data_IF_424875275265
#
_entry.id   IF_424875275265
#
_cell.length_a   1.000
_cell.length_b   1.000
_cell.length_c   1.000
_cell.angle_alpha   90.00
_cell.angle_beta   90.00
_cell.angle_gamma   90.00
#
_symmetry.space_group_name_H-M   'P 1'
#
loop_
_entity.id
_entity.type
_entity.pdbx_description
1 polymer ?
#
# COMPACT_ATOMS: atom_id res chain seq x y z
N UNK A 1 22.71 -4.28 -28.00
CA UNK A 1 21.42 -3.65 -27.69
C UNK A 1 20.65 -4.75 -27.28
N UNK A 2 19.84 -4.26 -26.49
CA UNK A 2 18.70 -4.96 -25.69
C UNK A 2 17.29 -4.61 -26.52
N UNK A 3 16.92 -5.36 -26.46
CA UNK A 3 15.03 -5.09 -26.91
C UNK A 3 14.24 -5.18 -25.27
N UNK A 4 13.87 -4.50 -24.62
CA UNK A 4 13.13 -3.70 -23.83
C UNK A 4 11.88 -3.63 -23.80
N UNK A 5 10.64 -4.21 -23.88
CA UNK A 5 9.13 -4.65 -24.49
C UNK A 5 8.81 -3.79 -25.61
N UNK A 6 9.04 -2.16 -24.88
CA UNK A 6 8.47 -1.30 -25.85
C UNK A 6 10.06 -0.25 -26.37
N UNK A 7 11.07 -0.27 -25.92
CA UNK A 7 12.14 0.14 -26.04
C UNK A 7 13.18 -0.25 -26.31
N UNK A 8 14.60 0.03 -27.30
CA UNK A 8 15.68 -0.54 -27.49
C UNK A 8 16.59 0.08 -26.16
N UNK A 9 17.09 -0.78 -25.06
CA UNK A 9 18.56 0.10 -24.54
C UNK A 9 19.51 -0.50 -24.97
N UNK A 10 20.62 0.61 -24.73
CA UNK A 10 21.63 0.69 -25.06
C UNK A 10 22.59 0.21 -23.61
N UNK A 11 23.04 -1.39 -23.93
CA UNK A 11 23.85 -0.92 -22.61
C UNK A 11 25.52 -0.35 -22.05
N UNK A 12 26.22 0.24 -23.52
CA UNK A 12 27.21 -0.01 -22.82
C UNK A 12 26.67 2.17 -22.50
N UNK A 13 25.62 2.50 -22.98
CA UNK A 13 25.48 3.95 -22.64
C UNK A 13 24.33 4.57 -21.24
N UNK A 14 23.93 2.78 -20.89
CA UNK A 14 23.33 2.71 -19.41
C UNK A 14 21.57 3.92 -19.46
N UNK A 15 21.04 3.58 -20.98
CA UNK A 15 19.90 4.51 -21.32
C UNK A 15 19.17 4.06 -22.49
N UNK A 16 18.22 4.43 -22.68
CA UNK A 16 16.66 4.14 -23.82
C UNK A 16 17.48 4.82 -25.08
N UNK A 17 17.46 4.38 -26.48
CA UNK A 17 17.59 4.99 -27.73
C UNK A 17 16.50 5.48 -28.40
N UNK A 18 15.21 5.25 -27.64
CA UNK A 18 14.23 6.13 -28.12
C UNK A 18 13.29 7.11 -26.58
N UNK A 19 12.60 7.92 -27.36
CA UNK A 19 12.02 8.58 -26.03
C UNK A 19 11.03 8.12 -25.64
N UNK A 20 10.32 8.10 -24.25
CA UNK A 20 9.16 7.22 -23.90
C UNK A 20 8.01 7.81 -24.10
N UNK A 21 7.52 6.76 -24.68
CA UNK A 21 5.96 7.04 -25.42
C UNK A 21 5.26 7.40 -24.48
N UNK A 22 5.29 7.41 -23.16
CA UNK A 22 3.97 8.04 -22.07
C UNK A 22 4.77 9.69 -21.99
N UNK A 23 5.99 10.46 -22.73
CA UNK A 23 6.18 11.42 -22.61
C UNK A 23 6.12 11.67 -21.36
N UNK A 24 6.35 13.09 -20.50
CA UNK A 24 6.81 13.71 -19.31
C UNK A 24 6.10 12.96 -18.19
N UNK A 25 4.83 12.25 -18.48
CA UNK A 25 4.48 10.96 -17.80
C UNK A 25 5.21 10.58 -17.25
N UNK A 26 6.25 10.26 -17.77
CA UNK A 26 7.56 9.01 -17.54
C UNK A 26 8.57 9.45 -16.60
N UNK A 27 8.60 10.98 -16.75
CA UNK A 27 9.74 11.67 -15.58
C UNK A 27 10.47 12.82 -16.90
N UNK A 28 11.14 13.74 -16.19
CA UNK A 28 11.60 14.57 -17.05
C UNK A 28 12.39 13.99 -18.34
N UNK A 29 13.20 13.37 -17.95
CA UNK A 29 13.93 12.32 -18.64
C UNK A 29 13.58 11.12 -19.86
N UNK A 30 13.50 11.85 -20.95
CA UNK A 30 12.71 10.76 -22.02
C UNK A 30 13.48 9.63 -22.24
N UNK A 31 15.02 9.66 -22.00
CA UNK A 31 16.00 8.63 -22.46
C UNK A 31 16.64 7.76 -21.28
N UNK A 32 15.66 8.28 -20.21
CA UNK A 32 16.15 7.56 -18.86
C UNK A 32 15.83 5.87 -18.42
N UNK A 33 17.21 5.31 -18.15
CA UNK A 33 16.52 3.83 -18.66
C UNK A 33 15.58 3.32 -16.77
N UNK A 34 16.88 4.05 -15.74
CA UNK A 34 16.55 4.05 -14.36
C UNK A 34 17.19 5.15 -13.42
N UNK A 35 15.94 6.22 -12.72
CA UNK A 35 16.65 6.68 -11.70
C UNK A 35 17.63 6.68 -10.57
N UNK A 36 17.69 5.05 -10.69
CA UNK A 36 18.96 4.36 -10.18
C UNK A 36 18.95 2.99 -10.08
N UNK A 37 20.08 2.80 -10.85
CA UNK A 37 19.91 1.18 -11.83
C UNK A 37 20.78 0.08 -10.70
N UNK A 38 21.11 0.76 -9.85
CA UNK A 38 21.22 -0.61 -8.79
C UNK A 38 20.51 -0.76 -8.13
N UNK A 39 18.98 -0.15 -8.13
CA UNK A 39 17.85 -0.40 -7.04
C UNK A 39 16.70 -0.59 -7.49
N UNK A 40 16.45 -0.21 -9.13
CA UNK A 40 15.16 0.23 -9.76
C UNK A 40 15.44 -0.56 -11.43
N UNK A 41 14.95 -1.35 -11.91
CA UNK A 41 14.42 -2.10 -13.05
C UNK A 41 13.07 -1.35 -13.24
N UNK A 42 13.53 -1.48 -15.21
CA UNK A 42 12.33 -0.93 -15.71
C UNK A 42 11.75 -2.20 -16.53
N UNK A 43 11.71 -2.77 -16.47
CA UNK A 43 10.85 -4.52 -17.12
C UNK A 43 10.13 -4.12 -19.00
N UNK A 44 9.55 -2.97 -18.30
CA UNK A 44 8.24 -2.60 -19.64
C UNK A 44 9.00 -1.82 -20.19
N UNK A 45 9.85 -0.45 -20.02
CA UNK A 45 10.65 0.31 -20.75
C UNK A 45 9.20 0.88 -20.71
N UNK A 46 8.72 1.83 -19.96
CA UNK A 46 7.67 2.56 -19.50
C UNK A 46 7.19 3.01 -18.03
N UNK A 47 7.84 2.60 -16.96
CA UNK A 47 7.76 2.82 -15.69
C UNK A 47 9.04 2.42 -14.68
N UNK A 48 9.84 2.86 -14.27
CA UNK A 48 11.23 1.97 -13.38
C UNK A 48 10.25 1.64 -12.09
N UNK A 49 10.44 0.59 -11.83
CA UNK A 49 10.19 -0.22 -10.63
C UNK A 49 11.20 -0.62 -9.84
N UNK A 50 11.29 -0.53 -8.55
CA UNK A 50 12.18 -0.24 -7.19
C UNK A 50 12.51 -2.48 -7.61
N UNK A 51 12.97 -2.64 -7.69
CA UNK A 51 13.58 -4.04 -7.89
C UNK A 51 14.38 -4.53 -6.84
N UNK A 52 14.88 -3.83 -5.95
CA UNK A 52 15.35 -3.80 -4.56
C UNK A 52 14.27 -4.38 -3.47
N UNK A 53 12.73 -3.97 -3.88
CA UNK A 53 11.75 -4.60 -3.13
C UNK A 53 11.20 -6.35 -3.51
N UNK A 54 12.13 -6.96 -2.79
CA UNK A 54 11.75 -8.59 -3.03
C UNK A 54 10.36 -8.50 -1.59
N UNK A 55 9.41 -8.23 -2.18
CA UNK A 55 8.58 -8.06 -1.27
C UNK A 55 8.02 -9.45 0.04
N UNK A 56 8.57 -8.85 1.23
CA UNK A 56 8.42 -9.80 2.25
C UNK A 56 7.18 -10.34 2.36
N UNK A 57 6.77 -11.61 3.39
CA UNK A 57 5.16 -11.87 3.48
C UNK A 57 4.52 -10.96 4.02
N UNK A 58 4.73 -10.00 4.83
CA UNK A 58 4.44 -8.77 5.39
C UNK A 58 3.78 -7.67 4.56
N UNK A 59 4.56 -7.80 3.24
CA UNK A 59 4.36 -5.79 2.48
C UNK A 59 3.52 -7.14 1.67
N UNK A 60 3.64 -8.50 1.21
CA UNK A 60 2.63 -9.04 0.59
C UNK A 60 1.25 -8.77 0.54
N UNK A 61 1.12 -9.15 2.32
CA UNK A 61 -0.47 -9.34 2.86
C UNK A 61 -0.70 -7.90 3.14
N UNK A 62 -0.64 -6.69 3.21
CA UNK A 62 -0.68 -4.77 3.31
C UNK A 62 -0.95 -4.94 1.86
N UNK A 63 0.11 -5.05 1.04
CA UNK A 63 -0.34 -4.93 -0.44
C UNK A 63 -1.54 -5.22 -1.34
N UNK A 64 -2.25 -6.59 -0.77
CA UNK A 64 -3.38 -6.86 -0.91
C UNK A 64 -4.48 -6.09 -0.82
N UNK A 65 -4.17 -5.92 0.78
CA UNK A 65 -5.31 -4.69 1.24
C UNK A 65 -5.10 -3.46 0.66
N UNK A 66 -3.97 -3.21 0.53
CA UNK A 66 -3.72 -1.65 -0.13
C UNK A 66 -4.77 -1.33 -1.53
N UNK A 67 -4.51 -2.21 -2.45
CA UNK A 67 -5.50 -2.60 -3.85
C UNK A 67 -7.42 -2.88 -3.37
N UNK A 68 -7.44 -3.38 -2.22
CA UNK A 68 -8.92 -3.33 -1.96
C UNK A 68 -9.43 -1.98 -1.67
N UNK A 69 -8.89 -1.15 -0.43
CA UNK A 69 -8.79 -0.65 0.24
C UNK A 69 -8.83 1.01 -0.52
N UNK A 70 -7.94 0.93 -0.92
CA UNK A 70 -7.52 2.35 -1.89
C UNK A 70 -8.27 3.28 -2.49
N UNK A 71 -8.88 4.26 -2.13
CA UNK A 71 -9.82 5.21 -2.42
C UNK A 71 -11.35 4.73 -2.80
N UNK A 72 -11.62 3.70 -1.92
CA UNK A 72 -13.28 2.83 -1.90
C UNK A 72 -13.58 4.09 -0.58
N UNK A 73 -14.94 3.75 -1.02
CA UNK A 73 -16.02 4.89 -0.23
C UNK A 73 -16.31 2.79 1.26
N UNK A 74 -16.18 3.57 2.54
CA UNK A 74 -16.18 2.28 3.12
C UNK A 74 -17.87 1.58 3.67
N UNK A 75 -18.45 2.41 2.81
CA UNK A 75 -19.96 1.22 2.66
C UNK A 75 -19.59 0.36 1.66
N UNK A 76 -19.27 0.51 0.52
CA UNK A 76 -18.90 -0.45 -0.52
C UNK A 76 -17.85 -1.63 0.25
N UNK A 77 -16.48 -1.25 0.78
CA UNK A 77 -15.62 -1.98 1.03
C UNK A 77 -16.14 -2.89 2.85
N UNK A 78 -17.37 -2.40 3.35
CA UNK A 78 -18.03 -3.13 4.11
C UNK A 78 -18.60 -4.38 3.75
N UNK A 79 -19.47 -4.01 2.45
CA UNK A 79 -20.55 -4.73 2.14
C UNK A 79 -19.82 -5.47 1.13
N UNK A 80 -18.29 -5.13 0.90
CA UNK A 80 -17.52 -6.60 0.23
C UNK A 80 -17.01 -7.59 0.95
N UNK A 81 -16.77 -6.94 2.03
CA UNK A 81 -16.13 -8.12 3.05
C UNK A 81 -17.58 -8.66 4.11
N UNK A 82 -18.34 -8.18 4.44
CA UNK A 82 -19.60 -8.97 4.34
C UNK A 82 -20.00 -9.98 3.72
N UNK A 83 -19.88 -10.15 2.34
CA UNK A 83 -20.02 -10.52 1.29
C UNK A 83 -18.60 -11.92 1.44
N UNK A 84 -17.73 -11.40 1.81
CA UNK A 84 -16.86 -13.07 1.97
C UNK A 84 -16.62 -12.99 3.38
N UNK A 85 -17.97 -13.53 3.99
CA UNK A 85 -17.94 -13.96 5.54
C UNK A 85 -17.29 -12.80 6.36
N UNK A 86 -16.72 -11.94 6.30
CA UNK A 86 -16.10 -11.35 7.56
C UNK A 86 -17.13 -11.39 8.68
N UNK A 87 -16.58 -10.43 9.44
CA UNK A 87 -17.77 -10.40 10.73
C UNK A 87 -17.02 -8.98 11.10
N UNK A 88 -18.11 -7.63 11.56
CA UNK A 88 -18.27 -6.51 11.62
C UNK A 88 -18.24 -6.00 13.34
N UNK A 89 -17.45 -5.27 13.99
CA UNK A 89 -18.08 -5.28 15.24
C UNK A 89 -17.66 -3.54 15.48
N UNK A 90 -18.06 -2.85 16.36
CA UNK A 90 -18.12 -1.81 16.99
C UNK A 90 -18.11 -1.52 18.59
N UNK A 91 -16.64 -2.12 18.92
CA UNK A 91 -16.02 -2.26 19.92
C UNK A 91 -16.55 -0.75 21.05
N UNK A 92 -16.30 0.40 20.37
CA UNK A 92 -16.64 1.78 21.32
C UNK A 92 -17.47 2.74 21.38
N UNK A 93 -19.15 1.66 20.73
CA UNK A 93 -20.32 2.24 20.31
C UNK A 93 -20.77 2.68 22.02
N UNK A 94 -20.58 2.44 22.54
CA UNK A 94 -20.98 2.70 24.19
C UNK A 94 -20.49 3.40 24.80
N UNK A 95 -19.53 4.06 24.19
CA UNK A 95 -18.15 4.92 24.93
C UNK A 95 -17.99 6.01 24.00
N UNK A 96 -19.37 6.81 23.46
CA UNK A 96 -18.91 8.18 22.13
C UNK A 96 -17.39 8.91 22.79
N UNK A 97 -17.04 9.45 23.80
CA UNK A 97 -16.00 9.83 23.88
C UNK A 97 -14.67 9.56 23.75
N UNK A 98 -15.03 8.43 23.23
CA UNK A 98 -13.89 7.30 22.76
C UNK A 98 -13.55 7.65 21.31
N UNK A 99 -12.46 7.37 20.27
CA UNK A 99 -11.88 7.78 18.68
C UNK A 99 -12.90 5.94 18.17
N UNK A 100 -14.30 6.09 17.61
CA UNK A 100 -14.62 5.34 17.14
C UNK A 100 -13.96 4.85 15.98
N UNK A 101 -14.31 3.28 16.42
CA UNK A 101 -13.47 2.56 14.69
C UNK A 101 -14.46 1.13 14.45
N UNK A 102 -14.44 0.84 13.54
CA UNK A 102 -15.07 0.00 13.31
C UNK A 102 -13.97 -1.37 12.48
N UNK A 103 -13.85 -2.37 13.54
CA UNK A 103 -12.95 -3.88 13.22
C UNK A 103 -14.05 -4.99 12.73
N UNK A 104 -13.37 -5.41 11.86
CA UNK A 104 -13.50 -6.67 10.45
C UNK A 104 -12.30 -7.74 11.23
N UNK A 105 -13.28 -8.87 11.49
CA UNK A 105 -12.82 -10.30 11.50
C UNK A 105 -12.83 -10.88 10.62
N UNK A 106 -12.07 -11.99 10.05
CA UNK A 106 -11.88 -13.50 9.18
C UNK A 106 -11.53 -14.50 9.75
N UNK A 107 -11.75 -15.35 10.23
CA UNK A 107 -11.38 -16.86 10.48
C UNK A 107 -11.35 -17.40 8.67
N UNK A 108 -9.90 -17.94 8.92
CA UNK A 108 -9.79 -18.88 7.77
C UNK A 108 -9.58 -20.50 8.28
N UNK A 109 -10.06 -21.54 7.48
CA UNK A 109 -9.68 -22.38 7.26
C UNK A 109 -8.66 -22.97 7.93
N UNK A 110 -7.54 -22.50 8.12
CA UNK A 110 -6.36 -22.88 8.53
C UNK A 110 -6.42 -22.62 9.90
N UNK A 111 -7.12 -21.49 10.53
CA UNK A 111 -6.85 -20.70 11.52
C UNK A 111 -6.40 -19.61 11.85
N UNK A 112 -5.93 -19.29 10.76
CA UNK A 112 -5.81 -17.81 10.75
C UNK A 112 -7.21 -16.79 11.31
N UNK A 113 -6.65 -15.96 12.01
CA UNK A 113 -7.59 -14.70 12.31
C UNK A 113 -6.89 -13.61 11.85
N UNK A 114 -8.02 -12.77 10.75
CA UNK A 114 -7.21 -11.46 10.20
C UNK A 114 -8.42 -10.61 10.94
N UNK A 115 -7.75 -9.16 10.83
CA UNK A 115 -8.19 -8.06 11.75
C UNK A 115 -8.05 -7.09 10.88
N UNK A 116 -9.21 -6.25 9.77
CA UNK A 116 -8.86 -4.92 9.58
C UNK A 116 -9.84 -4.11 10.53
N UNK A 117 -8.91 -2.76 10.96
CA UNK A 117 -9.59 -1.81 11.57
C UNK A 117 -9.27 -0.66 10.93
N UNK A 118 -10.84 -0.11 10.72
CA UNK A 118 -11.11 1.15 10.03
C UNK A 118 -11.38 2.32 11.25
N UNK A 119 -10.98 3.73 10.46
CA UNK A 119 -10.14 4.33 11.84
C UNK A 119 -10.92 5.65 10.71
N UNK A 120 -12.55 6.13 10.59
CA UNK A 120 -13.33 6.97 10.36
C UNK A 120 -12.47 8.31 10.56
N UNK A 121 -11.76 8.80 11.32
CA UNK A 121 -11.23 9.81 11.61
C UNK A 121 -10.30 10.16 13.02
N UNK A 122 -9.18 9.84 12.77
CA UNK A 122 -8.08 10.39 13.47
C UNK A 122 -7.88 11.48 13.85
N UNK A 123 -8.29 11.75 15.11
CA UNK A 123 -7.69 13.35 15.57
C UNK A 123 -6.24 13.98 15.12
N UNK A 124 -5.35 12.66 15.19
CA UNK A 124 -3.92 12.70 15.09
C UNK A 124 -3.68 12.73 13.18
N UNK A 125 -4.58 12.07 12.22
CA UNK A 125 -3.91 11.98 11.18
C UNK A 125 -4.96 12.68 9.74
N UNK A 126 -5.53 13.80 10.53
CA UNK A 126 -6.87 14.42 9.64
C UNK A 126 -7.56 13.92 8.71
N UNK A 127 -7.59 12.70 8.37
CA UNK A 127 -8.10 11.54 7.56
C UNK A 127 -8.47 10.46 8.16
N UNK A 128 -9.17 9.84 7.14
CA UNK A 128 -9.80 8.53 7.53
C UNK A 128 -8.48 7.41 7.27
N UNK A 129 -8.18 6.09 7.65
CA UNK A 129 -7.30 5.18 7.64
C UNK A 129 -7.76 3.84 7.99
N UNK A 130 -7.29 2.43 7.45
CA UNK A 130 -7.63 1.35 7.75
C UNK A 130 -6.15 1.07 8.65
N UNK A 131 -6.09 0.02 9.01
CA UNK A 131 -5.26 -0.87 10.24
C UNK A 131 -5.34 -2.05 9.52
N UNK A 132 -4.20 -2.79 9.20
CA UNK A 132 -3.96 -4.09 8.83
C UNK A 132 -3.15 -4.69 9.70
N UNK A 133 -3.88 -5.53 10.56
CA UNK A 133 -3.42 -6.41 11.65
C UNK A 133 -2.79 -7.74 11.39
N UNK A 134 -1.61 -7.86 12.05
CA UNK A 134 -1.10 -9.53 12.04
C UNK A 134 -2.19 -10.43 12.58
N UNK A 135 -2.03 -11.29 11.80
CA UNK A 135 -2.93 -12.60 11.86
C UNK A 135 -2.35 -13.63 13.44
N UNK A 136 -3.66 -14.07 14.42
CA UNK A 136 -3.15 -14.17 15.85
C UNK A 136 -1.96 -13.24 16.70
N UNK A 137 -2.25 -12.40 16.66
CA UNK A 137 -1.07 -11.57 17.73
C UNK A 137 -2.03 -10.43 18.72
N UNK A 138 -1.99 -11.41 19.89
CA UNK A 138 -2.42 -10.87 20.97
C UNK A 138 -2.43 -9.54 20.67
N UNK A 139 -1.15 -8.60 20.47
CA UNK A 139 -1.15 -7.13 20.38
C UNK A 139 -1.35 -6.26 19.87
N UNK A 140 -2.08 -7.12 18.81
CA UNK A 140 -2.76 -6.46 17.88
C UNK A 140 -1.46 -5.53 16.83
N UNK A 141 -0.12 -6.00 16.41
CA UNK A 141 0.76 -5.34 15.90
C UNK A 141 0.06 -4.93 14.61
N UNK A 142 0.68 -4.08 14.14
CA UNK A 142 -0.04 -3.38 12.73
C UNK A 142 0.94 -3.87 11.53
N UNK A 143 0.45 -4.91 10.30
CA UNK A 143 1.25 -4.98 8.95
C UNK A 143 1.54 -3.84 8.15
N UNK A 144 0.43 -2.93 8.74
CA UNK A 144 0.45 -1.71 7.55
C UNK A 144 -0.99 -0.59 7.78
N UNK A 145 -0.93 0.29 7.47
CA UNK A 145 -1.63 1.57 7.33
C UNK A 145 -2.18 1.89 5.56
N UNK A 146 -3.16 2.02 5.74
CA UNK A 146 -3.72 2.68 4.56
C UNK A 146 -4.88 3.90 4.91
N UNK A 147 -4.03 5.01 4.20
CA UNK A 147 -4.95 6.35 4.48
C UNK A 147 -5.56 6.75 3.14
N UNK A 148 -6.27 7.81 3.18
CA UNK A 148 -6.41 8.75 1.66
C UNK A 148 -6.49 9.68 1.69
N UNK A 149 -6.07 10.57 1.06
CA UNK A 149 -6.00 11.85 0.60
C UNK A 149 -5.11 12.69 1.48
N UNK A 150 -5.63 13.57 2.28
CA UNK A 150 -4.56 14.42 3.29
C UNK A 150 -4.65 13.51 4.44
N UNK A 151 -3.75 12.46 4.51
CA UNK A 151 -3.52 11.93 5.77
C UNK A 151 -2.06 12.09 5.97
N UNK A 152 -2.11 12.93 7.22
CA UNK A 152 -1.19 13.78 7.94
C UNK A 152 -0.35 12.49 9.04
N UNK A 153 1.07 13.54 8.98
CA UNK A 153 1.67 12.67 10.08
C UNK A 153 2.43 11.47 10.25
N UNK A 154 1.98 10.53 8.68
CA UNK A 154 2.64 9.55 8.69
C UNK A 154 3.97 9.28 8.73
N UNK A 155 4.92 10.55 8.92
CA UNK A 155 6.05 10.29 9.33
C UNK A 155 6.29 9.89 10.74
N UNK A 156 5.46 9.98 11.59
CA UNK A 156 5.13 9.82 13.17
C UNK A 156 5.20 8.40 13.18
N UNK A 157 4.36 7.52 12.47
CA UNK A 157 4.21 6.16 12.30
C UNK A 157 5.26 5.38 11.85
N UNK A 158 6.08 5.19 13.11
CA UNK A 158 7.69 4.22 12.96
C UNK A 158 7.17 2.56 12.92
N UNK A 159 6.46 1.99 13.53
CA UNK A 159 5.97 0.58 13.68
C UNK A 159 5.17 -0.05 12.64
N UNK A 160 5.52 0.84 11.28
CA UNK A 160 4.65 -0.04 10.30
C UNK A 160 4.97 0.89 8.98
N UNK A 161 4.61 0.19 8.21
CA UNK A 161 4.32 1.10 6.99
C UNK A 161 3.18 1.77 6.41
N UNK A 162 3.35 2.99 5.63
CA UNK A 162 2.26 3.69 5.37
C UNK A 162 1.48 3.78 4.24
N UNK A 163 0.69 3.57 4.03
CA UNK A 163 0.30 4.03 2.06
C UNK A 163 -0.69 5.04 2.11
N UNK A 164 -0.78 5.72 0.91
CA UNK A 164 -2.13 6.68 0.96
C UNK A 164 -2.37 6.60 -0.68
N UNK A 165 -3.51 6.77 -0.91
CA UNK A 165 -4.38 6.34 -2.62
C UNK A 165 -3.29 5.51 -2.98
N UNK A 166 -2.69 4.00 -2.32
CA UNK A 166 -2.14 2.88 -3.60
C UNK A 166 -0.74 3.39 -2.66
N UNK A 167 -0.15 4.55 -3.03
CA UNK A 167 1.67 4.71 -2.82
C UNK A 167 2.21 4.89 -1.44
N UNK A 168 3.56 4.03 -1.44
CA UNK A 168 4.08 3.80 -0.14
C UNK A 168 4.76 5.17 0.13
N UNK A 169 4.48 5.55 1.16
CA UNK A 169 4.78 7.04 1.96
C UNK A 169 6.30 6.89 2.77
N UNK A 170 6.28 6.21 3.85
CA UNK A 170 6.96 5.40 4.63
C UNK A 170 7.61 4.07 4.59
N UNK A 171 8.61 3.71 4.20
CA UNK A 171 8.74 2.04 3.89
C UNK A 171 9.49 2.32 5.32
N UNK A 172 8.96 1.23 5.97
CA UNK A 172 9.65 0.90 7.96
C UNK A 172 11.15 0.76 7.61
N UNK A 173 11.63 1.82 8.29
CA UNK A 173 13.31 1.24 8.68
C UNK A 173 13.15 0.39 9.60
N UNK A 174 14.13 -1.14 8.98
CA UNK A 174 14.08 -1.23 10.37
C UNK A 174 15.58 -0.53 11.36
#
# INVERSE_FOLDING_TARGET
MHYNTFRYYAPDAGRFTQQDPIGLMGGLNLYQYAPNPVGWVDPSGLACRNSLKRFNKRDRITKRYVDLLSGKKTSDVEVYLNSKAWKTTYPQSATPQKTQHVVFEKNTKSGEVYHLDYNPSGKTHNSNYWKVIKPNDPVESVYGRIGHGKFNNYDRIKNSPVYIDGSLMNPWSK
#
